data_IF_136571583527
#
_entry.id   IF_136571583527
#
_cell.length_a   1.000
_cell.length_b   1.000
_cell.length_c   1.000
_cell.angle_alpha   90.00
_cell.angle_beta   90.00
_cell.angle_gamma   90.00
#
_symmetry.space_group_name_H-M   'P 1'
#
loop_
_entity.id
_entity.type
_entity.pdbx_description
1 polymer ?
#
# COMPACT_ATOMS: atom_id res chain seq x y z
N UNK A 1 -0.52 14.93 11.88
CA UNK A 1 0.66 14.24 10.65
C UNK A 1 -0.31 13.80 9.30
N UNK A 2 -1.15 13.92 8.24
CA UNK A 2 -1.68 13.37 7.89
C UNK A 2 -0.88 13.59 6.60
N UNK A 3 0.21 12.60 6.32
CA UNK A 3 1.31 12.16 5.48
C UNK A 3 -0.12 12.27 4.07
N UNK A 4 0.31 13.10 3.48
CA UNK A 4 -0.05 13.47 2.06
C UNK A 4 -0.26 12.51 1.17
N UNK A 5 -0.80 11.70 1.00
CA UNK A 5 -0.86 10.12 0.48
C UNK A 5 -0.82 10.80 -0.92
N UNK A 6 -1.44 11.67 -1.71
CA UNK A 6 -1.19 11.66 -2.99
C UNK A 6 0.33 12.25 -3.91
N UNK A 7 1.10 12.33 -2.79
CA UNK A 7 3.02 12.35 -2.53
C UNK A 7 3.00 11.32 -2.73
N UNK A 8 2.86 10.86 -1.49
CA UNK A 8 3.23 9.67 -1.49
C UNK A 8 3.15 8.11 -2.71
N UNK A 9 2.07 8.02 -2.80
CA UNK A 9 1.57 7.22 -4.08
C UNK A 9 1.87 7.61 -5.47
N UNK A 10 2.34 9.13 -6.18
CA UNK A 10 2.68 9.31 -6.88
C UNK A 10 4.29 9.17 -7.28
N UNK A 11 5.01 9.16 -5.64
CA UNK A 11 6.28 8.47 -5.85
C UNK A 11 6.02 7.21 -5.74
N UNK A 12 5.27 6.40 -5.45
CA UNK A 12 5.44 4.95 -5.20
C UNK A 12 5.07 4.38 -7.06
N UNK A 13 4.06 5.04 -7.81
CA UNK A 13 3.71 4.77 -8.89
C UNK A 13 5.38 4.92 -10.08
N UNK A 14 5.98 6.34 -9.42
CA UNK A 14 7.22 6.36 -10.47
C UNK A 14 8.22 5.36 -10.11
N UNK A 15 8.37 5.66 -8.98
CA UNK A 15 9.52 4.04 -8.63
C UNK A 15 9.26 2.53 -8.81
N UNK A 16 7.88 2.42 -8.89
CA UNK A 16 7.21 0.87 -9.76
C UNK A 16 7.54 0.89 -11.16
N UNK A 17 7.19 2.05 -11.94
CA UNK A 17 7.64 2.07 -13.23
C UNK A 17 8.77 1.77 -14.01
N UNK A 18 8.80 0.71 -14.30
CA UNK A 18 10.26 -0.59 -15.01
C UNK A 18 10.94 0.74 -16.02
N UNK A 19 10.18 2.32 -16.50
CA UNK A 19 10.89 2.85 -17.67
C UNK A 19 11.13 4.44 -16.47
N UNK A 20 11.01 4.56 -15.50
CA UNK A 20 11.06 5.61 -14.62
C UNK A 20 11.88 4.76 -13.12
N UNK A 21 12.16 4.14 -12.63
CA UNK A 21 12.54 3.66 -12.03
C UNK A 21 13.97 3.17 -11.32
N UNK A 22 14.54 4.19 -10.54
CA UNK A 22 15.88 3.81 -10.27
C UNK A 22 16.24 2.76 -9.44
N UNK A 23 15.24 1.96 -8.66
CA UNK A 23 15.55 0.98 -8.17
C UNK A 23 16.09 -0.22 -8.90
N UNK A 24 16.71 -1.23 -7.90
CA UNK A 24 17.21 -2.74 -8.10
C UNK A 24 15.73 -3.40 -8.35
N UNK A 25 15.42 -3.99 -9.20
CA UNK A 25 14.79 -5.19 -9.58
C UNK A 25 14.05 -5.65 -8.09
N UNK A 26 15.09 -6.18 -7.01
CA UNK A 26 14.79 -6.78 -6.00
C UNK A 26 14.15 -5.68 -4.96
N UNK A 27 14.44 -4.63 -5.04
CA UNK A 27 13.95 -3.63 -4.13
C UNK A 27 12.48 -3.17 -4.88
N UNK A 28 12.38 -3.37 -6.26
CA UNK A 28 11.43 -3.07 -6.42
C UNK A 28 10.11 -4.57 -6.18
N UNK A 29 10.66 -5.44 -6.31
CA UNK A 29 9.40 -6.71 -5.97
C UNK A 29 9.17 -7.15 -4.59
N UNK A 30 10.52 -6.14 -3.53
CA UNK A 30 9.68 -6.11 -2.02
C UNK A 30 8.72 -4.92 -1.70
N UNK A 31 9.29 -4.10 -2.68
CA UNK A 31 7.78 -2.67 -2.64
C UNK A 31 6.05 -3.68 -3.09
N UNK A 32 6.59 -4.11 -4.05
CA UNK A 32 5.55 -4.82 -4.88
C UNK A 32 4.81 -5.62 -3.91
N UNK A 33 5.73 -6.68 -3.02
CA UNK A 33 5.17 -7.33 -2.48
C UNK A 33 4.52 -6.88 -1.10
N UNK A 34 5.37 -5.56 -0.45
CA UNK A 34 4.44 -5.00 0.35
C UNK A 34 3.28 -4.52 0.15
N UNK A 35 2.95 -3.44 -1.36
CA UNK A 35 1.85 -3.00 -1.18
C UNK A 35 0.96 -4.65 -1.75
N UNK A 36 0.94 -5.57 -1.58
CA UNK A 36 0.26 -6.68 -1.93
C UNK A 36 -0.59 -6.91 -0.36
N UNK A 37 0.95 -7.36 0.73
CA UNK A 37 0.42 -7.57 1.69
C UNK A 37 -0.63 -6.52 2.71
N UNK A 38 0.38 -5.26 2.33
CA UNK A 38 -0.83 -4.10 2.76
C UNK A 38 -2.52 -4.00 2.43
N UNK A 39 -2.63 -3.98 1.21
CA UNK A 39 -3.86 -4.42 0.88
C UNK A 39 -4.55 -5.35 1.33
N UNK A 40 -4.02 -6.71 1.25
CA UNK A 40 -4.52 -7.85 1.96
C UNK A 40 -5.01 -7.52 3.80
N UNK A 41 -3.82 -7.37 4.51
CA UNK A 41 -4.15 -6.83 5.79
C UNK A 41 -5.71 -5.94 5.61
N UNK A 42 -5.66 -4.81 4.90
CA UNK A 42 -6.52 -3.80 4.73
C UNK A 42 -8.04 -4.19 4.31
N UNK A 43 -7.96 -4.99 3.58
CA UNK A 43 -9.06 -6.27 3.07
C UNK A 43 -9.74 -7.22 4.14
N UNK A 44 -8.55 -8.21 3.90
CA UNK A 44 -8.80 -9.07 4.92
C UNK A 44 -9.05 -9.07 6.86
N UNK A 45 -8.31 -8.06 7.07
CA UNK A 45 -7.84 -7.80 8.86
C UNK A 45 -8.86 -6.78 9.33
N UNK A 46 -8.41 -5.70 8.99
CA UNK A 46 -9.01 -4.04 9.35
C UNK A 46 -10.80 -3.92 8.78
N UNK A 47 -11.05 -4.42 7.48
CA UNK A 47 -12.60 -4.24 7.21
C UNK A 47 -13.09 -5.05 7.55
N UNK A 48 -13.11 -6.00 8.07
CA UNK A 48 -13.93 -7.47 8.54
C UNK A 48 -13.99 -6.63 10.22
N UNK A 49 -12.78 -6.36 10.58
CA UNK A 49 -12.74 -6.10 12.31
C UNK A 49 -13.26 -4.52 11.99
N UNK A 50 -13.41 -3.26 11.37
CA UNK A 50 -13.91 -2.15 11.52
C UNK A 50 -15.39 -2.20 11.31
N UNK A 51 -15.49 -3.46 10.43
CA UNK A 51 -17.80 -3.49 9.84
C UNK A 51 -18.54 -4.01 10.70
N UNK A 52 -17.37 -4.95 12.01
CA UNK A 52 -17.97 -5.88 12.94
C UNK A 52 -18.02 -4.93 14.32
N UNK A 53 -17.34 -3.87 14.56
CA UNK A 53 -17.48 -2.59 15.12
C UNK A 53 -18.42 -1.85 15.05
N UNK A 54 -18.58 -1.33 13.98
CA UNK A 54 -19.89 -0.50 13.45
C UNK A 54 -21.08 -0.94 13.69
N UNK A 55 -21.07 -2.13 13.83
CA UNK A 55 -22.51 -2.79 13.51
C UNK A 55 -22.89 -3.27 15.07
N UNK A 56 -21.65 -2.84 16.10
CA UNK A 56 -22.00 -3.65 17.43
C UNK A 56 -22.42 -2.17 18.56
N UNK A 57 -22.24 -0.92 17.86
CA UNK A 57 -22.78 0.21 18.91
C UNK A 57 -23.94 0.51 18.35
#
# INVERSE_FOLDING_TARGET
MFIDKSITVNKWATELDPTYSTLSTSKRNKMIHYAIYDCFAATCLIRPVTLYWTFQQ
#
